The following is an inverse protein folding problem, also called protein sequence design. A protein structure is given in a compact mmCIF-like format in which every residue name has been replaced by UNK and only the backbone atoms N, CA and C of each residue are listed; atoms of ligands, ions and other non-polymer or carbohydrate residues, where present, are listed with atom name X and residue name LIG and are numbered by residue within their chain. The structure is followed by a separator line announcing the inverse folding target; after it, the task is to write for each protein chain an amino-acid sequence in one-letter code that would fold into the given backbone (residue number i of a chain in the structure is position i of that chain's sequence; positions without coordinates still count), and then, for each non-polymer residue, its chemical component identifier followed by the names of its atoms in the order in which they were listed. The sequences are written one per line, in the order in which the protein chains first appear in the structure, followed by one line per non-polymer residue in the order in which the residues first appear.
data_IF_399329316396
#
_entry.id   IF_399329316396
#
_cell.length_a   1.000
_cell.length_b   1.000
_cell.length_c   1.000
_cell.angle_alpha   90.00
_cell.angle_beta   90.00
_cell.angle_gamma   90.00
#
_symmetry.space_group_name_H-M   'P 1'
#
loop_
_entity.id
_entity.type
_entity.pdbx_description
1 polymer ?
#
# COMPACT_ATOMS: atom_id res chain seq x y z
N UNK A 1 -7.09 -8.84 3.78
CA UNK A 1 -7.50 -7.52 3.99
C UNK A 1 -5.80 -6.65 3.92
N UNK A 2 -5.89 -5.27 3.25
CA UNK A 2 -4.38 -4.90 3.14
C UNK A 2 -4.41 -4.12 3.62
N UNK A 3 -4.06 -2.84 4.19
CA UNK A 3 -3.90 -1.62 4.94
C UNK A 3 -2.31 -1.10 4.71
N UNK A 4 -2.47 -0.07 4.72
CA UNK A 4 -1.56 1.00 4.10
C UNK A 4 -0.58 1.34 5.17
N UNK A 5 0.32 1.40 5.26
CA UNK A 5 0.89 1.54 7.18
C UNK A 5 1.59 2.98 6.82
N UNK A 6 2.38 3.08 5.98
CA UNK A 6 3.67 4.31 6.31
C UNK A 6 3.48 4.62 4.92
N UNK A 7 4.60 5.82 4.60
CA UNK A 7 4.71 6.26 3.25
C UNK A 7 5.87 7.35 3.48
N UNK A 8 7.09 6.94 2.64
CA UNK A 8 8.11 8.15 2.12
C UNK A 8 7.94 8.60 0.85
N UNK A 9 7.92 9.99 0.25
CA UNK A 9 8.26 10.74 -0.44
C UNK A 9 10.13 10.82 -1.10
N UNK A 10 10.10 10.23 -1.87
CA UNK A 10 11.45 10.11 -1.99
C UNK A 10 11.34 11.10 -3.34
N UNK A 11 12.34 12.15 -3.42
CA UNK A 11 12.25 13.19 -4.62
C UNK A 11 13.70 13.38 -4.93
N UNK A 12 14.20 14.08 -6.33
CA UNK A 12 15.10 14.55 -6.81
C UNK A 12 15.25 16.00 -6.28
N UNK A 13 16.06 16.70 -5.53
CA UNK A 13 16.38 17.71 -5.09
C UNK A 13 15.69 18.87 -6.26
N UNK A 14 16.37 18.68 -7.37
CA UNK A 14 15.40 19.66 -8.70
C UNK A 14 14.18 19.81 -8.57
N UNK A 15 13.41 18.94 -7.98
CA UNK A 15 12.04 19.12 -7.97
C UNK A 15 10.83 19.28 -7.11
N UNK A 16 11.73 19.40 -5.52
CA UNK A 16 10.43 19.96 -5.08
C UNK A 16 11.04 21.45 -4.71
N UNK A 17 10.09 22.49 -5.38
CA UNK A 17 10.34 23.54 -4.89
C UNK A 17 9.77 24.01 -3.37
N UNK A 18 10.80 24.95 -2.77
CA UNK A 18 11.01 25.62 -1.62
C UNK A 18 10.81 24.85 -0.37
N UNK A 19 11.34 23.75 0.11
CA UNK A 19 12.00 23.18 0.95
C UNK A 19 12.71 24.17 1.96
N UNK A 20 11.91 25.41 2.56
CA UNK A 20 12.60 26.34 2.91
C UNK A 20 12.89 25.75 4.87
N UNK A 21 14.20 25.73 4.91
CA UNK A 21 14.79 24.66 6.04
C UNK A 21 14.09 25.53 7.48
N UNK A 22 14.15 26.95 7.01
CA UNK A 22 14.03 27.90 8.23
C UNK A 22 12.97 27.53 9.00
N UNK A 23 11.70 27.27 8.56
CA UNK A 23 10.18 27.74 9.33
C UNK A 23 10.12 26.14 10.19
N UNK A 24 11.01 25.13 10.09
CA UNK A 24 10.19 24.16 11.23
C UNK A 24 12.09 23.40 12.03
N UNK A 25 11.03 23.34 12.84
CA UNK A 25 12.44 23.10 14.23
C UNK A 25 12.81 21.62 13.71
N UNK A 26 14.32 21.57 13.90
CA UNK A 26 14.46 20.51 13.33
C UNK A 26 14.47 18.69 14.21
N UNK A 27 13.59 18.94 14.88
CA UNK A 27 13.20 18.05 15.98
C UNK A 27 11.64 17.69 15.66
N UNK A 28 11.16 18.62 14.47
CA UNK A 28 9.91 18.36 14.15
C UNK A 28 9.84 17.06 12.99
N UNK A 29 8.10 16.14 13.32
CA UNK A 29 7.87 15.62 12.54
C UNK A 29 8.45 16.29 10.93
N UNK A 30 7.50 16.89 10.53
CA UNK A 30 7.97 18.23 9.74
C UNK A 30 9.36 17.98 8.59
N UNK A 31 9.83 18.53 9.70
CA UNK A 31 11.27 18.58 9.30
C UNK A 31 11.79 17.20 8.75
N UNK A 32 12.01 16.32 9.96
CA UNK A 32 12.28 14.97 9.62
C UNK A 32 11.75 14.09 8.05
N UNK A 33 10.32 14.38 8.09
CA UNK A 33 9.63 13.72 6.93
C UNK A 33 10.27 14.73 5.15
N UNK A 34 10.70 15.92 5.40
CA UNK A 34 11.25 16.73 4.00
C UNK A 34 12.86 15.89 3.50
N UNK A 35 13.80 15.89 5.13
CA UNK A 35 15.13 15.78 4.87
C UNK A 35 15.34 14.00 4.69
N UNK A 36 14.24 13.08 4.85
CA UNK A 36 14.18 11.67 4.51
C UNK A 36 14.10 11.30 3.00
N UNK A 37 13.56 12.34 2.88
CA UNK A 37 13.02 12.17 1.08
C UNK A 37 14.24 12.08 -0.19
N UNK A 38 15.54 12.74 0.82
CA UNK A 38 16.93 12.72 0.17
C UNK A 38 17.90 11.65 0.28
N UNK A 39 17.04 10.70 1.40
CA UNK A 39 17.72 9.18 1.27
C UNK A 39 17.84 8.05 0.44
N UNK A 40 18.52 7.52 0.19
CA UNK A 40 17.91 6.26 -0.60
C UNK A 40 17.14 5.08 -0.01
N UNK A 41 16.44 5.31 -1.39
CA UNK A 41 15.37 4.01 -1.28
C UNK A 41 15.20 2.68 -0.04
N UNK A 42 16.59 2.13 0.13
CA UNK A 42 16.84 1.23 1.13
C UNK A 42 16.45 1.71 2.65
N UNK A 43 16.96 2.64 2.57
CA UNK A 43 16.88 3.27 3.74
C UNK A 43 15.68 4.20 4.28
N UNK A 44 15.17 4.44 3.28
CA UNK A 44 13.60 4.96 3.63
C UNK A 44 12.43 3.78 4.05
N UNK A 45 13.14 2.71 3.35
CA UNK A 45 12.25 1.65 3.57
C UNK A 45 12.58 0.81 4.77
N UNK A 46 13.55 1.09 5.46
CA UNK A 46 14.01 1.01 6.49
C UNK A 46 13.65 1.78 8.18
N UNK A 47 13.32 2.98 7.76
CA UNK A 47 13.01 4.07 8.51
C UNK A 47 11.56 3.88 8.03
N UNK A 48 10.71 3.76 7.45
CA UNK A 48 9.35 3.12 7.25
C UNK A 48 9.34 1.87 8.49
N UNK A 49 9.99 0.78 8.66
CA UNK A 49 10.14 -0.12 9.22
C UNK A 49 10.13 -0.02 10.82
N UNK A 50 11.33 0.54 11.01
CA UNK A 50 11.23 1.09 12.25
C UNK A 50 10.25 2.20 13.02
N UNK A 51 9.81 2.73 11.90
CA UNK A 51 8.65 3.55 12.72
C UNK A 51 7.17 2.99 12.68
N UNK A 52 7.06 1.36 11.99
CA UNK A 52 5.68 0.48 12.04
C UNK A 52 5.92 -0.04 13.38
N UNK A 53 6.70 -0.64 13.73
CA UNK A 53 7.53 -1.49 14.91
C UNK A 53 7.54 -0.50 16.00
N UNK A 54 7.71 0.78 15.86
CA UNK A 54 7.84 1.62 17.13
C UNK A 54 6.09 1.67 17.09
N UNK A 55 5.30 1.84 17.03
CA UNK A 55 3.52 1.76 16.32
C UNK A 55 3.30 0.36 17.31
N UNK A 56 4.05 -0.43 17.57
CA UNK A 56 3.52 -1.79 18.51
C UNK A 56 2.87 -2.53 17.02
N UNK A 57 3.33 -2.42 16.02
CA UNK A 57 2.95 -3.42 15.27
C UNK A 57 3.85 -4.58 14.76
N UNK A 58 4.01 -5.60 14.60
CA UNK A 58 4.70 -6.59 14.33
C UNK A 58 4.30 -7.37 13.20
N UNK A 59 5.20 -8.30 12.53
CA UNK A 59 5.12 -9.35 11.35
C UNK A 59 6.53 -10.13 11.57
N UNK A 60 6.16 -11.50 11.46
CA UNK A 60 7.12 -12.83 11.31
C UNK A 60 7.55 -12.77 9.85
N UNK A 61 7.08 -12.05 8.73
CA UNK A 61 8.47 -11.84 7.53
C UNK A 61 7.94 -10.37 6.80
N UNK A 62 8.96 -9.62 6.22
CA UNK A 62 9.38 -8.37 5.29
C UNK A 62 9.63 -9.45 3.97
N UNK A 63 8.37 -8.72 2.82
CA UNK A 63 8.10 -9.28 1.58
C UNK A 63 8.85 -8.14 0.71
N UNK A 64 10.00 -8.70 0.06
CA UNK A 64 10.30 -7.40 -0.93
C UNK A 64 11.17 -8.10 -2.35
N UNK A 65 10.97 -7.13 -3.06
CA UNK A 65 11.16 -7.50 -4.60
C UNK A 65 12.51 -7.50 -4.64
N UNK A 66 13.77 -7.66 -5.57
CA UNK A 66 15.05 -7.54 -6.42
C UNK A 66 15.53 -6.43 -5.83
N UNK A 67 15.05 -5.03 -5.76
CA UNK A 67 15.49 -4.12 -5.52
C UNK A 67 15.97 -3.95 -4.67
N UNK A 68 15.24 -4.05 -3.63
CA UNK A 68 15.29 -4.39 -1.57
C UNK A 68 16.37 -5.20 -1.70
N UNK A 69 16.52 -6.32 -2.25
CA UNK A 69 16.62 -7.43 -1.85
C UNK A 69 18.45 -7.40 -2.17
N UNK A 70 18.95 -6.59 -0.84
CA UNK A 70 20.35 -6.17 -0.37
C UNK A 70 20.65 -7.61 0.69
N UNK A 71 22.25 -7.78 0.69
CA UNK A 71 22.32 -8.40 1.94
C UNK A 71 22.39 -7.39 3.25
N UNK A 72 23.16 -6.44 3.35
CA UNK A 72 22.73 -4.78 4.34
C UNK A 72 21.64 -4.87 4.55
N UNK A 73 20.20 -4.68 3.65
CA UNK A 73 19.26 -4.53 4.37
C UNK A 73 18.64 -6.05 5.13
N UNK A 74 18.70 -6.80 4.08
CA UNK A 74 18.16 -7.88 5.29
C UNK A 74 18.91 -7.93 6.56
N UNK A 75 19.77 -8.12 6.48
CA UNK A 75 20.51 -8.02 7.63
C UNK A 75 20.20 -7.24 8.49
N UNK A 76 20.01 -5.69 8.47
CA UNK A 76 19.03 -4.68 9.46
C UNK A 76 17.65 -5.15 9.34
N UNK A 77 16.98 -5.96 8.76
CA UNK A 77 16.20 -5.80 9.24
C UNK A 77 15.84 -7.55 9.88
N UNK A 78 16.47 -8.44 9.45
CA UNK A 78 16.89 -9.45 10.65
C UNK A 78 17.20 -9.13 12.08
N UNK A 79 18.00 -8.40 12.09
CA UNK A 79 18.11 -7.59 13.16
C UNK A 79 17.46 -7.09 14.26
N UNK A 80 16.09 -6.55 13.81
CA UNK A 80 14.72 -6.16 14.11
C UNK A 80 13.82 -7.40 14.39
N UNK A 81 14.47 -8.41 14.69
CA UNK A 81 13.46 -9.81 14.80
C UNK A 81 12.51 -10.45 13.56
N UNK A 82 13.14 -9.82 12.65
CA UNK A 82 11.80 -10.15 11.22
C UNK A 82 12.53 -11.10 10.21
N UNK A 83 11.92 -12.24 9.43
CA UNK A 83 12.67 -12.83 8.31
C UNK A 83 12.00 -12.40 7.57
N UNK A 84 13.01 -12.38 6.37
CA UNK A 84 13.32 -11.67 4.92
C UNK A 84 12.49 -12.59 3.92
N UNK A 85 11.40 -12.45 3.39
CA UNK A 85 11.46 -13.26 1.84
C UNK A 85 11.71 -12.34 1.11
N UNK A 86 12.47 -12.76 -0.10
CA UNK A 86 12.56 -11.69 -1.01
C UNK A 86 12.99 -13.00 -2.41
N UNK A 87 12.41 -11.83 -4.12
CA UNK A 87 13.15 -12.50 -4.99
C UNK A 87 14.49 -11.59 -5.14
N UNK A 88 15.52 -12.48 -5.92
CA UNK A 88 16.58 -11.92 -5.32
C UNK A 88 17.11 -11.99 -7.41
N UNK A 89 17.93 -10.69 -7.77
CA UNK A 89 18.08 -10.55 -9.14
C UNK A 89 19.52 -11.87 -9.35
N UNK A 90 19.69 -12.54 -10.21
CA UNK A 90 21.12 -12.51 -10.72
C UNK A 90 22.14 -11.36 -11.15
N UNK A 91 23.08 -11.19 -10.00
CA UNK A 91 23.78 -10.73 -9.63
C UNK A 91 25.24 -11.33 -8.99
N UNK A 92 26.63 -12.07 -9.28
CA UNK A 92 27.12 -12.77 -8.30
C UNK A 92 27.78 -12.15 -7.29
N UNK A 93 27.98 -10.44 -8.02
CA UNK A 93 28.87 -9.32 -6.53
C UNK A 93 27.96 -9.05 -5.68
N UNK A 94 26.77 -9.23 -6.10
CA UNK A 94 25.82 -9.00 -4.23
C UNK A 94 25.52 -9.98 -4.18
N UNK A 95 25.39 -11.64 -4.68
CA UNK A 95 24.50 -12.73 -4.23
C UNK A 95 26.11 -13.63 -4.21
N UNK A 96 26.80 -13.74 -3.11
CA UNK A 96 28.20 -14.34 -2.72
C UNK A 96 27.95 -15.42 -1.41
N UNK A 97 27.98 -16.44 -2.47
CA UNK A 97 27.50 -17.92 -2.20
C UNK A 97 29.12 -18.66 -1.40
N UNK A 98 28.86 -19.19 -0.43
CA UNK A 98 30.38 -20.02 -0.06
C UNK A 98 29.85 -21.18 -0.41
N UNK A 99 30.70 -21.98 -0.68
CA UNK A 99 31.44 -23.29 -0.85
C UNK A 99 31.11 -23.75 -1.79
N UNK A 100 30.96 -24.96 -2.64
CA UNK A 100 31.22 -25.95 -3.78
C UNK A 100 29.87 -24.87 -5.03
N UNK A 101 29.48 -24.69 -4.38
CA UNK A 101 27.80 -23.78 -5.27
C UNK A 101 28.27 -22.40 -5.16
N UNK A 102 28.70 -21.63 -5.98
CA UNK A 102 29.15 -20.32 -5.63
C UNK A 102 27.91 -18.93 -6.45
N UNK A 103 27.48 -19.40 -7.12
CA UNK A 103 26.35 -18.70 -8.28
C UNK A 103 25.24 -19.17 -8.08
N UNK A 104 23.71 -18.29 -8.41
CA UNK A 104 22.33 -18.95 -8.73
C UNK A 104 22.24 -19.91 -9.51
N UNK A 105 22.87 -20.00 -10.72
CA UNK A 105 23.38 -21.26 -11.31
C UNK A 105 23.28 -22.59 -11.31
N UNK A 106 24.48 -22.56 -10.49
CA UNK A 106 25.23 -23.72 -10.20
C UNK A 106 24.25 -24.03 -8.87
N UNK A 107 23.89 -23.58 -7.85
CA UNK A 107 23.00 -23.77 -7.15
C UNK A 107 21.45 -24.50 -7.41
N UNK A 108 20.77 -23.59 -8.61
CA UNK A 108 19.75 -24.28 -9.69
C UNK A 108 19.91 -25.45 -9.85
N UNK A 109 21.13 -25.64 -10.65
CA UNK A 109 21.53 -27.14 -11.50
C UNK A 109 21.61 -28.02 -10.29
N UNK A 110 22.07 -27.37 -9.23
CA UNK A 110 22.59 -28.89 -8.74
C UNK A 110 20.72 -28.90 -7.45
N UNK A 111 20.10 -28.55 -7.09
CA UNK A 111 19.00 -28.85 -6.59
C UNK A 111 18.26 -29.51 -7.54
N UNK A 112 18.12 -28.96 -8.62
CA UNK A 112 17.12 -29.76 -10.08
C UNK A 112 17.78 -31.13 -10.30
N UNK A 113 19.48 -31.60 -10.08
CA UNK A 113 19.88 -33.12 -10.32
C UNK A 113 19.72 -33.68 -9.01
N UNK A 114 19.24 -33.12 -7.85
CA UNK A 114 19.31 -33.63 -6.21
C UNK A 114 17.50 -33.52 -5.99
N UNK A 115 16.93 -32.92 -6.13
CA UNK A 115 15.42 -32.91 -5.93
C UNK A 115 14.76 -33.15 -7.12
N UNK A 116 13.66 -34.18 -7.27
CA UNK A 116 12.45 -34.06 -8.21
C UNK A 116 12.02 -32.51 -8.49
N UNK A 117 11.97 -32.14 -9.41
CA UNK A 117 11.04 -30.95 -9.91
C UNK A 117 9.70 -30.74 -9.27
N UNK A 118 9.21 -30.59 -8.26
CA UNK A 118 7.69 -30.33 -8.20
C UNK A 118 6.93 -29.16 -8.61
N UNK A 119 5.66 -29.71 -9.05
CA UNK A 119 4.81 -28.88 -9.95
C UNK A 119 3.99 -27.83 -9.29
N UNK A 120 3.60 -26.89 -9.57
CA UNK A 120 2.98 -25.85 -8.60
C UNK A 120 2.30 -24.88 -9.80
N UNK A 121 0.66 -24.77 -9.38
CA UNK A 121 -0.09 -23.56 -9.99
C UNK A 121 -0.63 -22.74 -9.51
N UNK A 122 -0.47 -21.47 -10.24
CA UNK A 122 -0.81 -20.05 -9.82
C UNK A 122 -1.60 -19.62 -10.57
N UNK A 123 -3.02 -18.81 -10.27
CA UNK A 123 -3.87 -17.67 -11.80
C UNK A 123 -3.76 -18.89 -13.28
N UNK A 124 -3.65 -20.13 -12.71
CA UNK A 124 -4.03 -20.94 -14.07
C UNK A 124 -2.33 -21.65 -14.58
N UNK A 125 -1.44 -20.80 -14.36
CA UNK A 125 0.06 -20.86 -14.94
C UNK A 125 0.63 -21.67 -14.06
N UNK A 126 0.91 -22.89 -14.51
CA UNK A 126 1.83 -23.98 -14.62
C UNK A 126 3.34 -23.40 -14.11
N UNK A 127 3.87 -24.21 -13.31
CA UNK A 127 5.53 -23.66 -12.74
C UNK A 127 6.03 -25.18 -12.09
N UNK A 128 7.42 -25.09 -12.36
CA UNK A 128 8.16 -26.35 -12.07
C UNK A 128 9.08 -25.33 -10.89
N UNK A 129 8.85 -25.76 -9.41
CA UNK A 129 9.78 -25.40 -8.54
C UNK A 129 10.82 -26.44 -7.87
N UNK A 130 12.33 -26.14 -7.68
CA UNK A 130 12.99 -26.71 -6.82
C UNK A 130 13.64 -26.09 -5.70
N UNK A 131 14.26 -26.60 -4.89
CA UNK A 131 14.86 -25.60 -3.61
C UNK A 131 16.20 -26.41 -3.28
N UNK A 132 17.15 -25.16 -2.69
CA UNK A 132 18.00 -25.57 -1.91
C UNK A 132 18.55 -25.06 -0.48
N UNK A 133 19.01 -24.93 -0.18
CA UNK A 133 19.79 -24.43 1.55
C UNK A 133 21.35 -24.36 1.32
N UNK A 134 21.57 -22.82 1.38
CA UNK A 134 23.13 -22.51 1.60
C UNK A 134 23.48 -21.47 2.10
N UNK A 135 24.55 -20.99 2.39
CA UNK A 135 25.25 -20.08 3.11
C UNK A 135 25.82 -18.80 2.17
N UNK A 136 24.89 -17.61 2.32
CA UNK A 136 25.48 -16.82 1.90
C UNK A 136 26.69 -16.19 3.14
N UNK A 137 27.51 -15.41 2.24
CA UNK A 137 28.89 -15.02 3.03
C UNK A 137 28.55 -13.96 4.19
N UNK A 138 27.11 -13.19 3.96
CA UNK A 138 27.30 -12.09 5.07
C UNK A 138 25.90 -12.32 6.05
N UNK A 139 24.78 -13.01 5.35
CA UNK A 139 23.54 -13.49 5.56
C UNK A 139 23.35 -14.83 6.50
N UNK A 140 24.37 -15.28 6.52
CA UNK A 140 23.95 -16.69 6.73
C UNK A 140 23.81 -18.02 6.32
N UNK A 141 22.58 -18.69 6.20
CA UNK A 141 22.15 -20.02 6.07
C UNK A 141 20.77 -19.59 5.62
N UNK A 142 20.65 -19.38 4.42
CA UNK A 142 18.98 -19.29 3.66
C UNK A 142 19.10 -20.44 3.08
N UNK A 143 17.08 -20.28 2.77
CA UNK A 143 16.81 -21.13 1.24
C UNK A 143 16.33 -20.57 0.35
N UNK A 144 16.70 -21.34 -0.78
CA UNK A 144 15.93 -20.58 -2.08
C UNK A 144 15.36 -21.77 -2.64
N UNK A 145 14.23 -21.05 -3.55
CA UNK A 145 12.90 -21.61 -4.15
C UNK A 145 13.83 -21.12 -5.40
N UNK A 146 13.50 -21.92 -5.93
CA UNK A 146 13.67 -21.47 -7.82
C UNK A 146 12.45 -21.91 -8.72
N UNK A 147 11.52 -20.92 -8.41
CA UNK A 147 10.50 -21.53 -9.51
C UNK A 147 11.19 -21.09 -10.73
N UNK A 148 10.48 -22.10 -12.17
CA UNK A 148 10.81 -22.14 -13.19
C UNK A 148 9.38 -21.79 -14.22
N UNK A 149 9.26 -21.04 -14.91
CA UNK A 149 8.24 -20.76 -15.91
C UNK A 149 8.23 -21.38 -17.26
N UNK A 150 7.84 -20.90 -18.35
CA UNK A 150 8.25 -21.22 -19.74
C UNK A 150 9.90 -21.10 -20.00
N UNK A 151 9.86 -19.10 -19.47
CA UNK A 151 10.54 -18.04 -20.01
C UNK A 151 11.64 -17.33 -19.33
N UNK A 152 11.01 -17.91 -17.89
CA UNK A 152 12.02 -17.29 -16.55
C UNK A 152 12.32 -18.08 -15.32
N UNK A 153 13.43 -18.10 -14.60
CA UNK A 153 13.58 -18.36 -13.63
C UNK A 153 13.51 -17.31 -12.39
N UNK A 154 12.88 -17.66 -11.62
CA UNK A 154 12.64 -16.92 -10.83
C UNK A 154 13.09 -17.09 -8.94
N UNK A 155 14.20 -16.88 -8.67
CA UNK A 155 15.03 -17.09 -7.34
C UNK A 155 13.94 -16.49 -6.21
N UNK A 156 13.75 -17.21 -5.01
CA UNK A 156 13.29 -16.29 -4.09
C UNK A 156 13.96 -16.97 -2.84
N UNK A 157 14.42 -16.31 -2.05
CA UNK A 157 14.87 -16.52 -0.53
C UNK A 157 14.12 -16.12 0.22
N UNK A 158 14.50 -16.72 1.68
CA UNK A 158 14.08 -17.21 2.84
C UNK A 158 14.67 -16.89 3.24
N UNK A 159 15.14 -16.09 4.79
CA UNK A 159 16.06 -16.04 5.80
C UNK A 159 15.36 -17.08 6.79
N UNK A 160 14.36 -17.69 7.09
CA UNK A 160 13.79 -18.50 7.84
C UNK A 160 13.75 -20.04 6.89
N UNK A 161 14.69 -20.99 7.09
CA UNK A 161 15.34 -21.59 6.43
C UNK A 161 14.24 -23.19 6.92
N UNK A 162 13.56 -22.77 7.89
CA UNK A 162 12.31 -23.72 8.21
C UNK A 162 11.03 -24.13 8.00
N UNK A 163 10.76 -22.86 6.79
CA UNK A 163 10.06 -23.04 6.11
C UNK A 163 9.58 -24.05 4.82
N UNK A 164 8.47 -24.67 4.28
CA UNK A 164 8.41 -25.16 3.49
C UNK A 164 8.41 -24.96 2.17
N UNK A 165 8.76 -25.08 0.93
CA UNK A 165 9.30 -24.49 -0.41
C UNK A 165 7.79 -23.74 -0.50
N UNK A 166 6.40 -24.46 -0.31
CA UNK A 166 5.09 -23.86 -0.34
C UNK A 166 4.44 -22.45 0.02
N UNK A 167 5.08 -22.74 1.75
CA UNK A 167 5.14 -21.64 2.10
C UNK A 167 5.71 -20.29 1.93
N UNK A 168 6.92 -20.44 1.74
CA UNK A 168 7.97 -19.87 1.06
C UNK A 168 6.95 -18.63 -0.15
N UNK A 169 6.83 -19.89 -1.12
CA UNK A 169 5.80 -19.26 -2.66
C UNK A 169 4.79 -18.42 -2.15
N UNK A 170 3.89 -19.47 -1.38
CA UNK A 170 2.85 -18.71 -0.93
C UNK A 170 3.02 -17.18 0.24
N UNK A 171 3.60 -17.54 1.00
CA UNK A 171 3.76 -16.02 1.73
C UNK A 171 4.11 -15.15 0.70
N UNK A 172 5.26 -15.32 -0.35
CA UNK A 172 6.04 -14.73 -1.21
C UNK A 172 4.82 -13.65 -2.41
N UNK A 173 4.15 -14.77 -2.45
CA UNK A 173 2.67 -14.04 -3.17
C UNK A 173 2.31 -13.02 -3.05
N UNK A 174 1.84 -12.93 -1.18
CA UNK A 174 1.45 -11.44 -0.75
C UNK A 174 1.67 -10.37 -1.21
N UNK A 175 3.31 -10.71 -1.29
CA UNK A 175 3.84 -9.12 -1.83
C UNK A 175 2.82 -8.31 -2.83
N UNK A 176 2.08 -9.28 -4.39
CA UNK A 176 1.43 -8.60 -5.32
C UNK A 176 0.25 -7.82 -4.95
N UNK A 177 0.01 -8.07 -3.15
CA UNK A 177 -1.13 -6.97 -3.02
C UNK A 177 -0.69 -5.69 -2.78
N UNK A 178 0.48 -5.57 -2.67
CA UNK A 178 0.85 -3.98 -2.83
C UNK A 178 0.92 -3.05 -3.89
N UNK A 179 0.63 -4.16 -5.08
CA UNK A 179 0.45 -3.82 -6.79
C UNK A 179 -1.07 -3.44 -6.57
N UNK A 180 -1.80 -4.23 -6.29
CA UNK A 180 -3.05 -4.04 -6.56
C UNK A 180 -3.89 -3.04 -5.64
N UNK A 181 -3.07 -2.61 -4.27
CA UNK A 181 -3.06 -1.53 -3.67
C UNK A 181 -3.02 -0.10 -4.24
N UNK A 182 -2.01 -0.52 -4.57
CA UNK A 182 -1.59 1.27 -5.48
C UNK A 182 -2.67 1.06 -6.72
N UNK A 183 -2.72 0.00 -7.34
CA UNK A 183 -4.17 0.64 -8.39
C UNK A 183 -5.42 0.88 -7.67
N UNK A 184 -5.85 0.39 -6.74
CA UNK A 184 -7.01 0.67 -6.07
C UNK A 184 -6.99 2.41 -5.70
N UNK A 185 -5.99 2.63 -4.97
CA UNK A 185 -5.33 3.88 -4.19
C UNK A 185 -5.49 4.62 -5.58
N UNK A 186 -4.69 4.50 -6.74
CA UNK A 186 -5.41 5.33 -8.27
C UNK A 186 -6.46 5.44 -8.96
N UNK A 187 -7.04 5.04 -8.63
CA UNK A 187 -8.35 4.07 -9.38
C UNK A 187 -9.52 5.26 -8.10
N UNK A 188 -9.92 4.62 -6.91
CA UNK A 188 -10.82 5.01 -6.10
C UNK A 188 -10.47 6.18 -4.97
N UNK A 189 -9.00 6.47 -5.05
CA UNK A 189 -8.52 7.49 -4.24
C UNK A 189 -7.82 8.73 -4.20
N UNK A 190 -8.09 8.74 -5.79
CA UNK A 190 -7.29 10.06 -6.45
C UNK A 190 -5.60 10.00 -6.17
N UNK A 191 -5.20 8.92 -5.96
CA UNK A 191 -3.57 8.99 -5.46
C UNK A 191 -2.61 8.94 -6.78
N UNK A 192 -1.87 10.05 -7.25
CA UNK A 192 -0.90 10.04 -8.18
C UNK A 192 -1.35 11.01 -9.15
N UNK A 193 -2.90 11.73 -8.83
CA UNK A 193 -3.40 12.55 -9.86
C UNK A 193 -3.38 13.96 -9.25
N UNK A 194 -2.45 14.50 -8.67
CA UNK A 194 -2.14 15.59 -7.73
C UNK A 194 -1.22 16.27 -8.37
N UNK A 195 -1.95 17.55 -8.88
CA UNK A 195 -1.32 19.20 -9.84
C UNK A 195 -0.08 19.51 -8.51
N UNK A 196 -0.72 19.45 -7.63
CA UNK A 196 0.39 20.42 -6.56
C UNK A 196 1.52 19.86 -6.49
N UNK A 197 2.88 21.02 -6.06
CA UNK A 197 4.59 20.17 -6.08
C UNK A 197 4.27 20.96 -4.50
N UNK A 198 3.67 21.30 -3.59
CA UNK A 198 4.23 21.88 -2.33
C UNK A 198 3.71 20.58 -1.67
N UNK A 199 5.22 20.32 -0.92
CA UNK A 199 5.36 19.21 -0.53
C UNK A 199 4.04 18.98 1.15
N UNK A 200 3.80 19.65 1.57
CA UNK A 200 2.97 19.58 2.46
C UNK A 200 1.39 18.83 1.91
N UNK A 201 1.05 19.89 0.84
CA UNK A 201 -0.07 19.11 -0.22
C UNK A 201 0.11 17.71 -0.37
N UNK A 202 1.39 17.16 -1.18
CA UNK A 202 1.69 16.13 -1.05
C UNK A 202 1.29 15.22 -0.45
N UNK A 203 2.10 15.21 1.36
CA UNK A 203 1.97 14.65 2.31
C UNK A 203 0.17 14.21 3.15
N UNK A 204 0.12 15.35 2.74
CA UNK A 204 -1.82 15.78 3.12
C UNK A 204 -2.37 14.79 2.00
N UNK A 205 -2.46 14.65 1.30
CA UNK A 205 -3.58 14.23 0.03
C UNK A 205 -3.12 12.38 -0.11
N UNK A 206 -1.63 12.32 0.08
CA UNK A 206 -0.96 10.72 0.23
C UNK A 206 -1.73 10.13 1.10
N UNK A 207 -1.52 11.03 2.76
CA UNK A 207 -2.38 10.83 4.33
C UNK A 207 -3.57 10.37 4.15
N UNK A 208 -4.32 11.29 3.40
CA UNK A 208 -5.87 10.86 3.37
C UNK A 208 -6.23 9.96 2.17
N UNK A 209 -5.64 9.76 1.55
CA UNK A 209 -5.79 8.87 0.51
C UNK A 209 -5.60 7.61 1.02
N UNK A 210 -4.27 6.97 1.79
CA UNK A 210 -4.81 6.32 2.74
C UNK A 210 -5.40 6.00 3.69
N UNK A 211 -5.83 7.13 4.23
CA UNK A 211 -6.79 6.59 5.43
C UNK A 211 -8.27 6.60 4.85
N UNK A 212 -8.47 6.64 3.82
CA UNK A 212 -9.74 6.23 3.13
C UNK A 212 -9.74 5.05 2.70
N UNK A 213 -8.34 4.56 1.84
CA UNK A 213 -8.27 2.98 1.71
C UNK A 213 -8.64 2.13 3.08
N UNK A 214 -7.60 2.68 4.00
CA UNK A 214 -7.52 1.82 5.18
C UNK A 214 -8.82 1.56 6.00
N UNK A 215 -9.63 2.60 5.71
CA UNK A 215 -11.02 3.02 6.70
C UNK A 215 -12.14 1.81 5.53
N UNK A 216 -12.13 2.29 4.11
CA UNK A 216 -12.92 1.23 3.29
C UNK A 216 -12.86 0.19 3.26
N UNK A 217 -11.53 -0.44 3.64
CA UNK A 217 -10.63 -2.08 3.49
C UNK A 217 -11.21 -2.29 4.67
N UNK A 218 -11.36 -1.68 6.22
CA UNK A 218 -11.62 -2.07 7.60
C UNK A 218 -13.26 -2.69 7.64
N UNK A 219 -14.12 -1.59 6.89
CA UNK A 219 -15.50 -1.13 6.47
C UNK A 219 -15.89 -2.92 5.76
N UNK A 220 -15.39 -2.78 4.83
CA UNK A 220 -15.35 -4.24 3.88
C UNK A 220 -15.34 -5.30 4.73
N UNK A 221 -14.09 -5.33 6.09
CA UNK A 221 -13.56 -6.52 6.48
C UNK A 221 -14.80 -6.88 7.59
N UNK A 222 -15.44 -5.81 8.09
CA UNK A 222 -16.17 -6.07 9.37
C UNK A 222 -18.04 -6.43 8.76
N UNK A 223 -18.03 -6.26 7.14
CA UNK A 223 -19.73 -6.17 6.78
C UNK A 223 -19.41 -8.26 6.74
N UNK A 224 -20.49 -8.64 6.66
CA UNK A 224 -20.66 -10.25 6.39
C UNK A 224 -20.74 -10.49 5.44
N UNK A 225 -21.04 -9.64 4.30
CA UNK A 225 -20.69 -10.09 2.64
C UNK A 225 -18.80 -9.13 2.09
N UNK A 226 -18.30 -9.65 2.02
CA UNK A 226 -17.12 -9.12 1.49
C UNK A 226 -17.10 -8.87 0.00
N UNK A 227 -17.16 -7.00 -0.40
CA UNK A 227 -17.31 -7.15 -1.51
C UNK A 227 -15.64 -6.80 -2.11
N UNK A 228 -15.35 -6.85 -3.06
CA UNK A 228 -14.32 -5.92 -3.66
C UNK A 228 -14.52 -4.26 -3.42
N UNK A 229 -13.17 -3.81 -3.41
CA UNK A 229 -13.12 -2.69 -2.74
C UNK A 229 -13.75 -1.71 -3.88
N UNK A 230 -13.51 -2.04 -5.42
CA UNK A 230 -14.57 -1.33 -6.47
C UNK A 230 -16.04 -1.68 -6.02
N UNK A 231 -16.18 -2.29 -6.02
CA UNK A 231 -18.01 -3.05 -5.22
C UNK A 231 -18.30 -2.01 -4.61
N UNK A 232 -17.58 -1.81 -3.67
CA UNK A 232 -17.96 -1.21 -2.37
C UNK A 232 -17.96 0.23 -2.47
N UNK A 233 -17.13 0.54 -3.15
CA UNK A 233 -17.29 1.94 -3.87
C UNK A 233 -18.23 2.76 -4.67
N UNK A 234 -18.52 1.58 -5.36
CA UNK A 234 -19.67 2.12 -6.61
C UNK A 234 -21.03 2.00 -5.29
N UNK A 235 -20.65 0.66 -4.34
CA UNK A 235 -22.52 0.80 -3.60
C UNK A 235 -22.18 2.40 -2.64
N UNK A 236 -21.39 2.81 -2.17
CA UNK A 236 -21.18 4.30 -1.58
C UNK A 236 -21.56 5.30 -2.31
N UNK A 237 -21.21 5.53 -3.56
CA UNK A 237 -21.08 6.48 -4.33
C UNK A 237 -23.12 6.34 -4.63
N UNK A 238 -23.88 5.40 -4.73
CA UNK A 238 -24.91 5.14 -4.93
C UNK A 238 -25.74 5.73 -3.75
N UNK A 239 -25.19 5.11 -2.77
CA UNK A 239 -25.94 5.26 -1.45
C UNK A 239 -25.96 7.11 -1.22
N UNK A 240 -24.60 7.74 -1.70
CA UNK A 240 -25.14 9.57 -1.83
C UNK A 240 -25.93 10.00 -2.77
N UNK A 241 -25.79 9.22 -3.43
CA UNK A 241 -26.54 10.02 -5.04
C UNK A 241 -27.82 9.37 -4.26
N UNK A 242 -28.93 8.78 -4.11
CA UNK A 242 -29.75 8.23 -3.04
C UNK A 242 -30.19 9.28 -2.14
N UNK A 243 -28.77 9.33 -1.61
CA UNK A 243 -29.16 10.39 -0.10
C UNK A 243 -29.22 11.94 -1.00
N UNK A 244 -28.79 12.45 -1.51
CA UNK A 244 -28.77 13.68 -2.05
C UNK A 244 -30.30 14.07 -2.65
N UNK A 245 -30.82 12.98 -3.79
CA UNK A 245 -31.66 13.02 -4.30
C UNK A 245 -33.14 13.28 -3.28
N UNK A 246 -32.96 12.30 -2.21
CA UNK A 246 -33.86 12.25 -1.31
C UNK A 246 -33.95 13.45 -0.32
N UNK A 247 -32.47 14.10 0.10
CA UNK A 247 -32.96 15.62 0.33
C UNK A 247 -33.46 16.59 -0.04
N UNK A 248 -32.85 16.79 -1.36
CA UNK A 248 -33.48 17.35 -2.67
C UNK A 248 -35.28 17.16 -2.77
N UNK A 249 -35.72 15.91 -2.84
CA UNK A 249 -37.54 15.87 -2.97
C UNK A 249 -37.70 16.10 -1.07
N UNK A 250 -37.20 15.95 0.01
CA UNK A 250 -37.84 16.40 1.21
C UNK A 250 -37.66 18.38 1.07
N UNK A 251 -36.54 18.62 0.61
CA UNK A 251 -36.88 20.50 0.40
C UNK A 251 -37.89 20.73 -0.81
N UNK A 252 -38.43 20.05 -1.61
CA UNK A 252 -39.59 20.28 -2.45
C UNK A 252 -41.01 19.86 -1.32
N UNK A 253 -40.75 18.88 -1.15
CA UNK A 253 -42.18 18.98 -0.09
C UNK A 253 -41.69 19.85 0.96
N UNK A 254 -41.37 20.06 1.29
CA UNK A 254 -40.69 21.41 2.44
C UNK A 254 -41.69 22.18 1.99
N UNK A 255 -40.84 22.76 0.97
CA UNK A 255 -41.22 24.27 -0.10
C UNK A 255 -43.03 24.37 -0.44
N UNK A 256 -43.44 22.92 -0.65
CA UNK A 256 -45.00 22.81 -1.27
C UNK A 256 -45.79 22.89 -0.15
N UNK A 257 -45.60 22.51 1.31
CA UNK A 257 -46.32 22.37 2.35
C UNK A 257 -46.37 24.13 3.03
N UNK A 258 -45.45 24.27 2.65
CA UNK A 258 -45.40 26.16 3.09
C UNK A 258 -45.97 27.12 2.23
N UNK A 259 -45.73 26.99 0.78
CA UNK A 259 -46.83 27.55 0.25
C UNK A 259 -47.96 27.55 0.29
N UNK A 260 -48.22 25.88 0.36
CA UNK A 260 -49.84 25.76 1.06
C UNK A 260 -50.45 26.41 1.79
N UNK A 261 -49.78 26.72 2.81
CA UNK A 261 -50.01 27.00 4.10
C UNK A 261 -49.74 28.78 4.25
N UNK A 262 -51.27 29.62 4.56
CA UNK A 262 -51.15 30.76 4.77
C UNK A 262 -50.96 31.53 5.61
N UNK A 263 -50.30 30.62 6.28
CA UNK A 263 -49.78 31.19 8.43
C UNK A 263 -48.06 31.22 7.58
N UNK A 264 -47.24 31.19 6.66
CA UNK A 264 -45.82 31.47 6.10
C UNK A 264 -45.62 32.53 6.37
N UNK A 265 -46.27 33.76 5.48
CA UNK A 265 -46.61 34.44 4.82
C UNK A 265 -46.36 35.66 6.20
N UNK A 266 -46.72 34.93 7.21
CA UNK A 266 -46.57 36.02 8.96
C UNK A 266 -45.38 35.78 9.64
N UNK A 267 -44.47 34.53 8.90
CA UNK A 267 -43.22 33.92 9.81
C UNK A 267 -42.27 34.49 9.25
N UNK A 268 -41.64 35.74 9.48
CA UNK A 268 -40.00 35.59 8.77
C UNK A 268 -39.29 35.28 9.31
N UNK A 269 -38.96 34.54 10.26
CA UNK A 269 -38.04 33.40 11.11
C UNK A 269 -37.70 32.61 10.12
N UNK A 270 -39.29 31.56 9.66
CA UNK A 270 -39.19 30.41 8.77
C UNK A 270 -39.20 30.44 7.57
N UNK A 271 -38.97 31.63 7.26
CA UNK A 271 -38.54 32.13 5.18
C UNK A 271 -36.88 32.12 5.38
N UNK A 272 -36.69 32.73 6.51
CA UNK A 272 -34.84 32.77 6.78
C UNK A 272 -34.37 31.07 7.16
N UNK A 273 -35.29 30.68 8.10
CA UNK A 273 -34.92 28.87 8.40
C UNK A 273 -34.52 28.30 6.70
N UNK A 274 -35.70 28.08 5.95
CA UNK A 274 -35.35 27.79 4.95
C UNK A 274 -34.44 27.97 3.72
N UNK A 275 -34.38 29.49 4.14
CA UNK A 275 -33.26 30.17 3.09
C UNK A 275 -32.07 29.65 3.53
N UNK A 276 -31.85 29.55 4.65
CA UNK A 276 -30.11 29.03 5.35
C UNK A 276 -30.45 27.30 4.86
N UNK A 277 -31.53 26.53 5.21
CA UNK A 277 -31.27 25.39 4.69
C UNK A 277 -31.34 24.93 3.43
N UNK A 278 -31.47 25.96 2.53
CA UNK A 278 -31.77 25.39 1.40
C UNK A 278 -29.88 25.63 0.72
N UNK A 279 -29.79 27.05 1.00
CA UNK A 279 -28.09 27.85 1.40
C UNK A 279 -27.19 25.88 1.46
N UNK A 280 -27.34 25.43 3.14
CA UNK A 280 -26.63 24.64 2.90
C UNK A 280 -26.33 23.49 2.45
N UNK A 281 -27.88 22.96 2.28
CA UNK A 281 -27.88 21.87 1.10
C UNK A 281 -27.02 21.68 -0.32
N UNK A 282 -27.06 23.29 -1.06
CA UNK A 282 -26.89 23.39 -2.54
C UNK A 282 -25.40 23.49 -1.85
N UNK A 283 -24.76 23.80 -0.86
CA UNK A 283 -23.65 24.22 -0.34
C UNK A 283 -22.82 22.68 -0.79
N UNK A 284 -23.67 21.24 0.26
CA UNK A 284 -23.08 20.56 0.77
C UNK A 284 -23.18 19.54 -0.81
N UNK A 285 -24.38 19.56 -1.87
CA UNK A 285 -24.57 18.85 -2.89
C UNK A 285 -23.65 19.45 -3.99
N UNK A 286 -23.41 20.18 -3.74
CA UNK A 286 -22.22 20.93 -5.09
C UNK A 286 -20.56 20.20 -4.38
N UNK A 287 -20.66 20.24 -3.45
CA UNK A 287 -19.34 19.93 -2.84
C UNK A 287 -19.26 18.49 -3.30
N UNK A 288 -20.17 17.86 -3.30
CA UNK A 288 -20.54 16.22 -3.92
C UNK A 288 -20.33 15.83 -5.40
N UNK A 289 -20.69 17.05 -5.77
CA UNK A 289 -20.70 17.07 -7.79
C UNK A 289 -19.91 17.58 -7.90
N UNK A 290 -18.83 18.13 -7.74
CA UNK A 290 -17.56 18.81 -8.19
C UNK A 290 -16.29 17.77 -7.66
N UNK A 291 -16.21 16.86 -7.15
CA UNK A 291 -15.45 15.64 -6.51
C UNK A 291 -15.50 14.44 -8.04
#
# INVERSE_FOLDING_TARGET
TDMMLDFSINYNKNQIVNVNENYFHHKSNAYKRRFEGNDGKNILALDMLKRVLKSGIYSDYLLVDSWYAKPNFINEVKENGIDVIARIANNPKIWQFTGKFKTLETLYNYAKQNKASRLGNYNSIKYNYVSTTTTHKTLGRLKIVFIKTKDNLIPIISTNTNLSDIEIINTYKKRWNIEQGYKDLREYFQFGKEENRIFEALIARITLSFLAYNLTSYINRINNEPKTLGNLFRDLECQLETLAISMELFLKILEQIIESQEIVKRNKDLEQIIHMLRVYTKKQLGFMCES
#
